data_IF_891307572239
#
_entry.id   IF_891307572239
#
_cell.length_a   1.000
_cell.length_b   1.000
_cell.length_c   1.000
_cell.angle_alpha   90.00
_cell.angle_beta   90.00
_cell.angle_gamma   90.00
#
_symmetry.space_group_name_H-M   'P 1'
#
loop_
_entity.id
_entity.type
_entity.pdbx_description
1 polymer ?
#
# COMPACT_ATOMS: atom_id res chain seq x y z
N UNK A 1 92.20 17.18 -45.54
CA UNK A 1 92.39 15.93 -45.46
C UNK A 1 92.25 15.38 -44.25
N UNK A 2 91.19 15.23 -43.74
CA UNK A 2 91.61 14.18 -42.06
C UNK A 2 90.18 13.34 -42.26
N UNK A 3 90.64 11.93 -42.10
CA UNK A 3 89.44 10.82 -42.13
C UNK A 3 88.76 11.19 -41.06
N UNK A 4 87.33 10.99 -41.23
CA UNK A 4 86.20 10.73 -40.68
C UNK A 4 85.59 9.37 -40.11
N UNK A 5 86.08 8.70 -39.21
CA UNK A 5 85.61 7.57 -38.67
C UNK A 5 83.99 7.23 -39.12
N UNK A 6 83.50 6.32 -39.01
CA UNK A 6 81.60 6.69 -38.93
C UNK A 6 81.64 6.18 -37.51
N UNK A 7 81.12 7.35 -37.01
CA UNK A 7 80.16 6.80 -35.85
C UNK A 7 79.14 5.67 -35.96
N UNK A 8 79.67 4.54 -35.20
CA UNK A 8 78.89 3.53 -35.11
C UNK A 8 77.66 3.95 -34.26
N UNK A 9 76.39 4.34 -34.35
CA UNK A 9 75.24 4.52 -33.49
C UNK A 9 75.08 3.11 -32.73
N UNK A 10 74.90 3.13 -31.87
CA UNK A 10 74.67 1.98 -30.93
C UNK A 10 73.13 2.38 -30.88
N UNK A 11 72.09 1.12 -31.47
CA UNK A 11 71.00 0.76 -30.89
C UNK A 11 70.76 0.27 -29.86
N UNK A 12 70.34 0.86 -29.15
CA UNK A 12 70.22 -0.40 -27.48
C UNK A 12 69.34 -1.26 -28.38
N UNK A 13 69.33 -2.19 -27.64
CA UNK A 13 68.42 -3.22 -28.08
C UNK A 13 67.30 -3.03 -27.48
N UNK A 14 65.75 -3.36 -27.87
CA UNK A 14 64.36 -3.28 -27.26
C UNK A 14 64.24 -4.31 -27.29
N UNK A 15 64.84 -4.55 -25.23
CA UNK A 15 64.59 -5.62 -24.65
C UNK A 15 63.30 -6.37 -24.79
N UNK A 16 63.18 -7.35 -25.12
CA UNK A 16 61.34 -8.09 -25.51
C UNK A 16 61.29 -7.91 -23.83
N UNK A 17 60.23 -7.81 -23.18
CA UNK A 17 60.04 -8.42 -21.46
C UNK A 17 59.46 -9.72 -21.11
N UNK A 18 60.40 -10.20 -20.55
CA UNK A 18 60.52 -11.65 -20.01
C UNK A 18 59.36 -11.95 -19.75
N UNK A 19 59.17 -13.82 -19.73
CA UNK A 19 57.09 -13.69 -19.26
C UNK A 19 57.69 -13.08 -17.69
N UNK A 20 58.51 -13.61 -17.06
CA UNK A 20 58.82 -13.08 -15.34
C UNK A 20 58.22 -11.74 -15.42
N UNK A 21 58.79 -10.27 -16.29
CA UNK A 21 58.14 -9.23 -16.16
C UNK A 21 56.85 -9.18 -16.39
N UNK A 22 55.82 -9.80 -17.53
CA UNK A 22 54.66 -9.92 -17.57
C UNK A 22 54.22 -9.95 -16.39
N UNK A 23 54.86 -11.39 -15.96
CA UNK A 23 53.99 -12.12 -14.58
C UNK A 23 53.80 -10.79 -13.43
N UNK A 24 55.00 -9.88 -12.90
CA UNK A 24 55.34 -8.60 -12.67
C UNK A 24 54.15 -8.00 -12.84
N UNK A 25 54.44 -7.18 -13.83
CA UNK A 25 53.48 -6.18 -14.36
C UNK A 25 52.19 -6.31 -14.11
N UNK A 26 51.25 -8.01 -14.21
CA UNK A 26 49.97 -8.36 -14.05
C UNK A 26 49.85 -8.30 -12.93
N UNK A 27 51.02 -9.00 -11.69
CA UNK A 27 50.64 -8.69 -10.27
C UNK A 27 50.38 -7.48 -10.02
N UNK A 28 51.44 -6.92 -10.29
CA UNK A 28 50.92 -5.04 -9.87
C UNK A 28 49.78 -4.36 -10.40
N UNK A 29 49.45 -4.94 -11.59
CA UNK A 29 48.18 -3.97 -12.36
C UNK A 29 46.55 -4.81 -11.29
N UNK A 30 47.06 -5.86 -10.82
CA UNK A 30 45.89 -6.76 -9.85
C UNK A 30 46.10 -6.16 -8.87
N UNK A 31 47.45 -5.78 -8.08
CA UNK A 31 47.34 -5.03 -6.50
C UNK A 31 46.96 -3.82 -6.70
N UNK A 32 47.54 -3.14 -7.76
CA UNK A 32 46.40 -1.39 -7.80
C UNK A 32 45.03 -1.76 -7.79
N UNK A 33 44.36 -2.58 -8.92
CA UNK A 33 43.09 -2.96 -8.55
C UNK A 33 42.33 -3.35 -7.14
N UNK A 34 43.10 -4.38 -6.52
CA UNK A 34 42.50 -4.58 -5.40
C UNK A 34 42.66 -3.19 -3.97
N UNK A 35 43.79 -2.49 -4.14
CA UNK A 35 43.51 -1.35 -3.59
C UNK A 35 42.98 -0.38 -3.76
N UNK A 36 42.62 -0.02 -5.31
CA UNK A 36 41.09 0.90 -5.63
C UNK A 36 40.18 -0.10 -5.43
N UNK A 37 40.04 -1.13 -5.43
CA UNK A 37 38.70 -1.57 -4.75
C UNK A 37 38.60 -1.89 -3.10
N UNK A 38 39.73 -2.22 -2.43
CA UNK A 38 39.28 -1.44 -1.11
C UNK A 38 39.42 -0.19 -0.73
N UNK A 39 39.84 0.92 -1.53
CA UNK A 39 39.76 2.13 -0.73
C UNK A 39 37.98 2.50 -1.47
N UNK A 40 37.44 2.41 -2.63
CA UNK A 40 36.13 2.60 -2.92
C UNK A 40 35.46 2.07 -2.25
N UNK A 41 35.57 0.30 -1.39
CA UNK A 41 34.63 0.22 -0.43
C UNK A 41 34.79 0.78 1.08
N UNK A 42 36.19 1.06 1.54
CA UNK A 42 36.04 2.25 2.59
C UNK A 42 34.92 3.16 2.36
N UNK A 43 35.57 3.69 1.32
CA UNK A 43 35.12 5.07 1.03
C UNK A 43 33.09 5.02 1.05
N UNK A 44 32.91 3.83 0.48
CA UNK A 44 31.02 3.49 0.31
C UNK A 44 30.86 2.94 1.41
N UNK A 45 31.08 2.59 2.53
CA UNK A 45 31.20 2.30 3.83
C UNK A 45 31.03 3.21 4.94
N UNK A 46 31.99 3.72 4.84
CA UNK A 46 32.18 4.80 5.77
C UNK A 46 31.30 6.36 5.42
N UNK A 47 30.46 6.11 4.32
CA UNK A 47 29.83 7.08 3.68
C UNK A 47 31.02 8.45 3.44
N UNK A 48 31.82 8.07 2.96
CA UNK A 48 32.38 9.29 2.72
C UNK A 48 32.98 9.64 1.11
N UNK A 49 33.05 11.07 0.47
CA UNK A 49 33.02 11.00 -0.65
C UNK A 49 34.29 10.38 -0.98
N UNK A 50 33.94 9.79 -2.63
CA UNK A 50 32.78 10.10 -3.26
C UNK A 50 31.80 8.96 -3.59
N UNK A 51 32.34 7.77 -1.82
CA UNK A 51 31.24 6.81 -2.17
C UNK A 51 29.77 6.58 -1.65
N UNK A 52 28.97 7.76 -0.88
CA UNK A 52 27.66 7.79 -1.53
C UNK A 52 27.35 8.16 -2.56
N UNK A 53 28.06 9.12 -3.36
CA UNK A 53 27.40 9.50 -4.79
C UNK A 53 27.34 8.39 -5.47
N UNK A 54 28.15 7.57 -5.45
CA UNK A 54 28.32 6.46 -6.27
C UNK A 54 27.20 5.22 -6.37
N UNK A 55 26.86 5.10 -4.81
CA UNK A 55 25.94 3.97 -3.87
C UNK A 55 24.66 4.65 -4.60
N UNK A 56 23.94 5.68 -4.44
CA UNK A 56 23.10 6.34 -5.37
C UNK A 56 22.56 6.85 -6.51
N UNK A 57 24.05 6.78 -7.38
CA UNK A 57 24.08 6.70 -8.65
C UNK A 57 23.92 5.28 -8.76
N UNK A 58 24.23 4.15 -8.99
CA UNK A 58 24.08 2.95 -8.56
C UNK A 58 22.52 2.73 -8.48
N UNK A 59 21.92 3.03 -7.30
CA UNK A 59 20.66 2.39 -6.93
C UNK A 59 19.74 3.18 -7.96
N UNK A 60 19.73 4.70 -8.29
CA UNK A 60 18.87 5.32 -9.03
C UNK A 60 19.02 4.75 -10.27
N UNK A 61 20.38 4.45 -11.18
CA UNK A 61 20.22 3.62 -12.34
C UNK A 61 19.31 2.21 -12.19
N UNK A 62 19.48 1.32 -11.11
CA UNK A 62 18.87 0.40 -10.89
C UNK A 62 17.53 0.50 -10.75
N UNK A 63 17.00 1.16 -9.62
CA UNK A 63 15.21 1.99 -9.48
C UNK A 63 15.12 2.24 -11.01
N UNK A 64 15.31 2.99 -11.78
CA UNK A 64 15.26 3.52 -13.22
C UNK A 64 15.01 2.25 -14.34
N UNK A 65 15.83 1.15 -13.67
CA UNK A 65 15.91 -0.11 -15.16
C UNK A 65 15.17 -0.29 -14.69
N UNK A 66 14.52 -0.76 -13.15
CA UNK A 66 13.18 -1.54 -12.62
C UNK A 66 12.27 -0.86 -13.06
N UNK A 67 12.25 0.60 -13.14
CA UNK A 67 10.84 1.00 -13.69
C UNK A 67 10.60 1.17 -15.00
N UNK A 68 11.53 1.19 -15.97
CA UNK A 68 11.64 0.67 -17.19
C UNK A 68 11.54 -0.53 -18.08
N UNK A 69 11.52 -1.79 -16.94
CA UNK A 69 11.38 -2.95 -17.30
C UNK A 69 10.31 -3.67 -17.06
N UNK A 70 9.94 -3.49 -15.42
CA UNK A 70 9.55 -4.48 -14.31
C UNK A 70 8.08 -3.89 -14.69
N UNK A 71 7.93 -2.86 -14.38
CA UNK A 71 6.23 -2.05 -14.74
C UNK A 71 5.86 -0.92 -16.23
N UNK A 72 6.78 -1.85 -16.77
CA UNK A 72 5.80 -1.76 -18.68
C UNK A 72 4.86 -2.92 -19.15
N UNK A 73 4.45 -3.73 -17.82
CA UNK A 73 3.41 -4.87 -17.94
C UNK A 73 2.73 -4.74 -16.48
N UNK A 74 1.53 -4.54 -17.02
CA UNK A 74 0.72 -4.64 -15.40
C UNK A 74 0.59 -5.86 -15.00
N UNK A 75 0.80 -6.50 -15.43
CA UNK A 75 0.77 -8.26 -14.81
C UNK A 75 2.32 -8.89 -14.32
N UNK A 76 3.21 -7.85 -14.31
CA UNK A 76 4.40 -7.96 -13.45
C UNK A 76 4.20 -7.10 -12.17
N UNK A 77 2.99 -6.29 -11.28
CA UNK A 77 3.15 -5.34 -10.67
C UNK A 77 2.65 -6.67 -9.63
N UNK A 78 2.07 -5.72 -8.65
CA UNK A 78 1.58 -6.32 -7.32
C UNK A 78 -0.08 -5.92 -7.18
N UNK A 79 -0.41 -5.77 -8.41
CA UNK A 79 -1.50 -5.63 -8.58
C UNK A 79 -2.41 -7.05 -9.10
N UNK A 80 -1.48 -7.97 -9.81
CA UNK A 80 -1.64 -9.37 -10.20
C UNK A 80 -1.04 -10.07 -9.69
N UNK A 81 -1.94 -11.01 -9.23
CA UNK A 81 -1.79 -12.50 -9.02
C UNK A 81 -1.50 -13.51 -9.55
N UNK A 82 -1.32 -14.70 -9.42
CA UNK A 82 -1.16 -16.44 -10.11
C UNK A 82 -2.91 -16.84 -10.14
N UNK A 83 -4.03 -17.18 -10.27
CA UNK A 83 -5.08 -17.40 -9.93
C UNK A 83 -5.10 -18.92 -9.41
N UNK A 84 -5.69 -18.41 -8.30
CA UNK A 84 -5.49 -19.45 -7.30
C UNK A 84 -7.14 -20.21 -7.23
N UNK A 85 -8.19 -19.69 -7.61
CA UNK A 85 -9.49 -20.37 -8.19
C UNK A 85 -10.31 -19.98 -9.62
N UNK A 86 -10.57 -21.09 -10.55
CA UNK A 86 -11.12 -20.88 -11.30
C UNK A 86 -12.29 -20.45 -11.54
N UNK A 87 -13.23 -20.43 -10.71
CA UNK A 87 -14.58 -19.67 -10.26
C UNK A 87 -14.18 -18.05 -10.55
N UNK A 88 -15.61 -17.83 -10.96
CA UNK A 88 -15.73 -16.34 -10.91
C UNK A 88 -17.53 -15.76 -10.43
N UNK A 89 -16.81 -14.53 -10.34
CA UNK A 89 -18.30 -14.08 -9.51
C UNK A 89 -18.87 -14.80 -8.04
N UNK A 90 -19.75 -14.66 -7.71
CA UNK A 90 -20.35 -15.42 -6.66
C UNK A 90 -20.14 -16.82 -6.47
N UNK A 91 -19.25 -17.56 -5.78
CA UNK A 91 -19.83 -19.18 -5.61
C UNK A 91 -20.26 -19.87 -4.75
N UNK A 92 -20.59 -18.73 -3.51
CA UNK A 92 -21.18 -19.12 -2.70
C UNK A 92 -22.23 -18.10 -2.19
N UNK A 93 -23.19 -18.23 -2.27
CA UNK A 93 -24.03 -17.79 -1.32
C UNK A 93 -25.33 -18.51 -0.22
N UNK A 94 -25.13 -18.84 0.84
CA UNK A 94 -25.79 -19.25 1.56
C UNK A 94 -27.25 -18.80 2.36
N UNK A 95 -28.48 -18.70 1.37
CA UNK A 95 -29.31 -18.03 2.10
C UNK A 95 -29.78 -17.94 3.30
N UNK A 96 -29.88 -16.75 4.20
CA UNK A 96 -30.26 -16.91 5.64
C UNK A 96 -29.29 -16.76 6.36
N UNK A 97 -28.01 -17.40 5.81
CA UNK A 97 -26.94 -17.20 6.56
C UNK A 97 -25.84 -16.52 6.17
N UNK A 98 -25.63 -16.19 4.80
CA UNK A 98 -24.80 -14.59 4.93
C UNK A 98 -25.50 -13.70 5.19
N UNK A 99 -25.25 -12.41 5.70
CA UNK A 99 -25.92 -10.66 5.67
C UNK A 99 -26.49 -10.23 4.20
N UNK A 100 -27.72 -10.06 4.43
CA UNK A 100 -27.89 -9.30 2.98
C UNK A 100 -27.42 -7.90 3.19
N UNK A 101 -27.37 -7.80 1.75
CA UNK A 101 -27.17 -6.47 1.76
C UNK A 101 -26.91 -5.90 0.30
N UNK A 102 -25.73 -4.85 0.23
CA UNK A 102 -24.67 -4.70 -1.25
C UNK A 102 -23.51 -4.66 -1.11
N UNK A 103 -22.89 -4.78 -1.80
CA UNK A 103 -21.15 -4.90 -1.40
C UNK A 103 -20.57 -3.97 -2.39
N UNK A 104 -20.08 -2.92 -2.08
CA UNK A 104 -19.02 -2.33 -2.73
C UNK A 104 -17.29 -2.99 -2.63
N UNK A 105 -16.69 -2.74 -3.53
CA UNK A 105 -15.52 -3.05 -3.85
C UNK A 105 -14.81 -2.64 -4.60
N UNK A 106 -13.51 -2.40 -5.10
CA UNK A 106 -12.30 -1.81 -5.70
C UNK A 106 -11.42 -2.97 -6.04
N UNK A 107 -11.05 -2.87 -7.14
CA UNK A 107 -9.96 -3.74 -8.21
C UNK A 107 -8.99 -3.11 -8.33
N UNK A 108 -8.28 -3.70 -8.22
CA UNK A 108 -6.47 -3.62 -9.23
C UNK A 108 -6.34 -3.41 -10.60
N UNK A 109 -7.23 -4.00 -11.16
CA UNK A 109 -7.23 -3.46 -12.75
C UNK A 109 -7.48 -2.24 -13.30
N UNK A 110 -7.94 -1.56 -12.66
CA UNK A 110 -8.65 -0.03 -13.45
C UNK A 110 -8.89 1.08 -12.01
N UNK A 111 -8.80 1.92 -12.25
CA UNK A 111 -9.85 3.28 -11.25
C UNK A 111 -11.28 3.15 -11.51
N UNK A 112 -11.94 2.01 -10.88
CA UNK A 112 -13.55 1.86 -10.63
C UNK A 112 -13.71 1.23 -9.09
N UNK A 113 -15.16 1.50 -8.92
CA UNK A 113 -15.88 0.77 -7.85
C UNK A 113 -17.08 0.32 -8.45
N UNK A 114 -17.13 -1.03 -7.76
CA UNK A 114 -18.25 -1.36 -8.33
C UNK A 114 -19.24 -1.92 -6.86
N UNK A 115 -20.75 -1.71 -7.45
CA UNK A 115 -21.89 -2.07 -6.48
C UNK A 115 -22.39 -3.15 -7.03
N UNK A 116 -22.25 -4.27 -5.56
CA UNK A 116 -23.10 -5.98 -5.92
C UNK A 116 -24.12 -6.48 -5.74
N UNK A 117 -25.08 -7.06 -5.86
CA UNK A 117 -26.19 -7.42 -4.84
C UNK A 117 -25.49 -9.08 -4.66
N UNK A 118 -26.16 -9.59 -3.81
CA UNK A 118 -26.28 -10.81 -3.33
C UNK A 118 -25.53 -12.13 -4.22
N UNK A 119 -26.13 -12.13 -5.14
CA UNK A 119 -25.93 -12.54 -6.60
C UNK A 119 -24.60 -12.82 -7.43
N UNK A 120 -23.65 -11.53 -6.96
CA UNK A 120 -22.66 -10.86 -7.77
C UNK A 120 -22.96 -10.36 -9.19
N UNK A 121 -24.37 -9.79 -9.42
CA UNK A 121 -24.55 -9.02 -10.83
C UNK A 121 -24.23 -7.35 -9.67
N UNK A 122 -23.83 -6.90 -10.88
CA UNK A 122 -23.35 -5.16 -10.84
C UNK A 122 -24.62 -4.81 -10.89
N UNK A 123 -24.93 -3.97 -9.77
CA UNK A 123 -25.87 -3.07 -9.94
C UNK A 123 -25.96 -1.16 -10.32
N UNK A 124 -24.17 -0.69 -9.90
CA UNK A 124 -23.61 0.02 -9.80
C UNK A 124 -22.23 0.15 -10.56
N UNK A 125 -21.48 1.14 -11.13
CA UNK A 125 -19.94 1.25 -10.72
C UNK A 125 -19.76 2.69 -11.12
N UNK A 126 -18.96 3.01 -10.72
CA UNK A 126 -18.41 4.46 -10.86
C UNK A 126 -16.64 4.27 -11.37
N UNK A 127 -16.58 4.88 -12.72
CA UNK A 127 -15.11 4.45 -13.48
C UNK A 127 -14.57 6.12 -13.44
N UNK A 128 -13.19 6.31 -13.52
CA UNK A 128 -12.83 7.58 -13.75
C UNK A 128 -11.25 7.50 -13.78
N UNK A 129 -10.76 7.29 -15.15
CA UNK A 129 -9.26 7.58 -15.33
C UNK A 129 -8.56 8.24 -15.04
N UNK A 130 -7.33 8.16 -13.72
CA UNK A 130 -6.52 9.40 -13.36
C UNK A 130 -6.63 10.40 -13.96
N UNK A 131 -5.84 10.34 -15.48
CA UNK A 131 -5.44 11.39 -16.98
C UNK A 131 -6.58 12.00 -17.39
N UNK A 132 -8.08 11.87 -16.89
CA UNK A 132 -9.33 13.08 -16.90
C UNK A 132 -9.15 13.61 -15.69
N UNK A 133 -8.90 13.11 -14.56
CA UNK A 133 -8.52 14.53 -12.88
C UNK A 133 -7.79 15.34 -13.02
N UNK A 134 -6.84 14.52 -13.07
CA UNK A 134 -5.08 14.67 -12.81
C UNK A 134 -5.07 16.57 -13.53
N UNK A 135 -4.39 17.24 -12.50
CA UNK A 135 -3.71 18.42 -13.25
C UNK A 135 -2.29 18.55 -12.23
N UNK A 136 -1.63 19.26 -13.36
CA UNK A 136 -0.44 19.90 -12.58
C UNK A 136 -0.41 20.48 -11.79
N UNK A 137 -0.21 20.41 -10.49
CA UNK A 137 -0.10 21.07 -9.33
C UNK A 137 0.89 21.21 -8.50
N UNK A 138 1.61 22.07 -7.91
CA UNK A 138 2.55 21.79 -6.51
C UNK A 138 2.28 20.99 -5.55
N UNK A 139 3.11 20.13 -5.28
CA UNK A 139 2.40 19.36 -4.04
C UNK A 139 1.56 18.21 -4.68
N UNK A 140 1.41 17.90 -5.90
CA UNK A 140 0.60 16.69 -6.70
C UNK A 140 1.62 15.80 -7.49
N UNK A 141 0.93 15.48 -8.03
CA UNK A 141 2.18 13.49 -8.77
C UNK A 141 2.08 14.59 -9.94
N UNK A 142 3.72 14.39 -10.31
CA UNK A 142 4.00 14.91 -11.47
C UNK A 142 4.56 15.04 -12.68
N UNK A 143 4.76 13.22 -12.47
CA UNK A 143 4.24 13.11 -13.98
C UNK A 143 4.00 11.35 -13.53
N UNK A 144 2.43 11.82 -13.62
CA UNK A 144 1.67 9.97 -13.34
C UNK A 144 1.65 8.95 -14.51
N UNK A 145 1.82 7.84 -13.98
CA UNK A 145 1.71 6.92 -14.78
C UNK A 145 0.51 6.56 -15.69
N UNK A 146 0.76 6.08 -16.97
CA UNK A 146 -0.61 5.53 -17.75
C UNK A 146 -1.77 4.76 -16.58
N UNK A 147 -3.00 5.80 -17.49
CA UNK A 147 -4.12 4.57 -16.66
C UNK A 147 -4.10 3.37 -16.13
N UNK A 148 -3.76 2.59 -16.65
CA UNK A 148 -3.44 1.14 -16.68
C UNK A 148 -2.61 0.61 -15.49
N UNK A 149 -1.87 1.23 -14.80
CA UNK A 149 -0.92 1.27 -13.59
C UNK A 149 -1.92 2.15 -12.46
N UNK A 150 -3.36 2.45 -12.59
CA UNK A 150 -3.49 3.89 -11.85
C UNK A 150 -5.14 3.32 -11.46
N UNK A 151 -5.08 2.94 -9.93
CA UNK A 151 -6.75 2.26 -9.46
C UNK A 151 -7.25 2.88 -8.59
N UNK A 152 -7.61 2.42 -8.32
CA UNK A 152 -8.98 3.26 -6.90
C UNK A 152 -8.52 2.40 -5.73
N UNK A 153 -8.01 2.55 -4.65
CA UNK A 153 -7.29 1.60 -4.05
C UNK A 153 -8.47 1.29 -2.68
N UNK A 154 -9.43 3.03 -2.48
CA UNK A 154 -10.31 2.39 -1.70
C UNK A 154 -11.35 3.48 -1.86
N UNK A 155 -12.96 3.10 -1.71
CA UNK A 155 -14.03 4.26 -2.04
C UNK A 155 -15.31 4.09 -0.58
N UNK A 156 -15.63 5.34 -0.71
CA UNK A 156 -17.35 5.17 0.23
C UNK A 156 -17.92 5.91 -0.60
N UNK A 157 -19.31 4.95 -0.48
CA UNK A 157 -20.64 5.70 -1.18
C UNK A 157 -21.49 6.21 -0.35
N UNK A 158 -21.58 7.81 -0.66
CA UNK A 158 -22.64 8.55 0.51
C UNK A 158 -24.15 8.23 0.51
N UNK A 159 -25.18 8.34 0.98
CA UNK A 159 -26.37 7.93 0.83
C UNK A 159 -27.13 8.74 -0.73
N UNK A 160 -26.49 10.04 -1.25
CA UNK A 160 -27.01 10.39 -2.32
C UNK A 160 -26.41 9.97 -3.55
N UNK A 161 -25.33 8.47 -3.56
CA UNK A 161 -24.84 8.13 -4.29
C UNK A 161 -23.61 8.49 -5.14
N UNK A 162 -23.20 9.75 -4.68
CA UNK A 162 -22.00 10.46 -4.38
C UNK A 162 -20.81 9.24 -4.30
N UNK A 163 -19.57 9.23 -5.07
CA UNK A 163 -18.62 8.43 -4.50
C UNK A 163 -17.35 9.20 -4.21
N UNK A 164 -16.44 9.21 -2.85
CA UNK A 164 -15.15 9.12 -2.92
C UNK A 164 -14.47 8.66 -3.10
N UNK A 165 -13.29 8.52 -3.75
CA UNK A 165 -12.43 7.31 -3.82
C UNK A 165 -10.70 7.71 -4.02
N UNK A 166 -10.13 6.96 -3.49
CA UNK A 166 -8.49 7.19 -3.49
C UNK A 166 -8.12 6.35 -4.65
N UNK A 167 -7.19 7.46 -5.01
CA UNK A 167 -6.21 6.66 -6.43
C UNK A 167 -4.60 6.30 -5.90
N UNK A 168 -4.16 5.09 -6.55
CA UNK A 168 -2.55 5.26 -6.69
C UNK A 168 -2.16 4.56 -7.63
N UNK A 169 -0.90 4.99 -7.89
CA UNK A 169 0.67 4.08 -9.05
C UNK A 169 0.77 3.22 -8.47
N UNK A 170 0.85 2.33 -9.13
CA UNK A 170 1.32 1.13 -9.10
C UNK A 170 2.50 1.60 -9.47
N UNK A 171 4.12 0.50 -8.59
CA UNK A 171 5.40 0.99 -9.16
C UNK A 171 5.49 2.31 -9.56
N UNK A 172 5.17 3.04 -8.41
CA UNK A 172 5.61 4.28 -8.65
C UNK A 172 6.14 4.76 -7.01
N UNK A 173 6.83 5.80 -7.13
CA UNK A 173 7.15 6.42 -5.99
C UNK A 173 7.45 8.10 -6.12
N UNK A 174 6.93 8.72 -4.71
CA UNK A 174 5.50 8.19 -3.95
C UNK A 174 5.02 7.87 -5.09
N UNK A 175 3.62 6.99 -4.02
CA UNK A 175 2.60 6.27 -5.19
C UNK A 175 1.13 6.52 -5.05
N UNK A 176 0.96 7.29 -3.46
CA UNK A 176 -0.09 8.02 -3.59
C UNK A 176 -0.74 8.89 -4.57
N UNK A 177 -1.84 9.21 -5.41
CA UNK A 177 -1.78 9.48 -6.12
C UNK A 177 -3.34 10.28 -6.22
N UNK A 178 -3.75 10.85 -4.56
CA UNK A 178 -5.15 12.08 -4.33
C UNK A 178 -6.81 11.08 -4.23
N UNK A 179 -7.55 12.41 -4.33
CA UNK A 179 -8.83 11.51 -4.10
C UNK A 179 -9.50 12.42 -5.36
N UNK A 180 -10.53 11.48 -5.45
CA UNK A 180 -11.63 12.21 -6.19
C UNK A 180 -12.88 11.84 -5.90
N UNK A 181 -14.18 13.02 -5.85
CA UNK A 181 -15.06 12.89 -5.36
C UNK A 181 -15.93 12.90 -6.89
N UNK A 182 -17.13 12.04 -7.26
CA UNK A 182 -17.81 11.76 -8.11
C UNK A 182 -18.88 11.65 -8.16
N UNK A 183 -19.68 12.21 -8.93
CA UNK A 183 -21.48 11.73 -8.57
C UNK A 183 -21.66 10.21 -9.58
N UNK A 184 -23.20 10.36 -9.11
CA UNK A 184 -23.53 8.54 -9.55
C UNK A 184 -23.06 8.48 -10.83
N UNK A 185 -23.15 9.53 -11.82
CA UNK A 185 -23.05 9.19 -13.51
C UNK A 185 -21.36 9.22 -13.73
N UNK A 186 -20.52 9.58 -12.38
CA UNK A 186 -18.66 9.81 -12.87
C UNK A 186 -17.90 11.06 -12.80
N UNK A 187 -19.09 12.02 -13.08
CA UNK A 187 -19.00 13.19 -12.94
C UNK A 187 -18.55 14.01 -11.79
N UNK A 188 -16.89 14.26 -12.13
CA UNK A 188 -16.34 15.26 -11.38
C UNK A 188 -16.66 16.09 -10.38
N UNK A 189 -17.08 15.98 -8.79
CA UNK A 189 -17.86 16.92 -8.29
C UNK A 189 -16.31 17.77 -7.78
N UNK A 190 -15.09 17.23 -7.24
CA UNK A 190 -14.10 17.66 -6.83
C UNK A 190 -13.06 16.94 -6.47
N UNK A 191 -11.97 17.16 -7.12
CA UNK A 191 -10.41 16.62 -6.41
C UNK A 191 -9.21 16.98 -5.93
N UNK A 192 -8.78 16.22 -4.83
CA UNK A 192 -7.35 16.97 -4.10
C UNK A 192 -5.98 16.25 -4.49
N UNK A 193 -5.23 16.91 -5.39
CA UNK A 193 -4.13 16.06 -5.47
C UNK A 193 -2.92 15.90 -4.80
N UNK A 194 -2.98 16.13 -3.56
CA UNK A 194 -2.08 15.80 -2.83
C UNK A 194 -1.72 14.03 -2.89
N UNK A 195 -0.24 13.67 -2.81
CA UNK A 195 0.18 12.17 -2.32
C UNK A 195 -1.05 11.35 -1.76
N UNK A 196 -1.90 11.17 -1.69
CA UNK A 196 -3.01 10.80 -0.91
C UNK A 196 -3.01 9.23 -1.05
N UNK A 197 -2.82 8.08 -0.09
CA UNK A 197 -2.92 6.74 -0.19
C UNK A 197 -3.15 5.93 0.52
N UNK A 198 -2.92 4.65 0.58
CA UNK A 198 -4.00 3.71 1.46
C UNK A 198 -5.35 3.75 1.47
N UNK A 199 -5.82 4.72 2.75
CA UNK A 199 -7.04 4.81 3.79
C UNK A 199 -7.36 6.31 3.74
N UNK A 200 -8.40 6.31 4.23
CA UNK A 200 -8.95 7.61 4.48
C UNK A 200 -10.47 7.04 5.11
N UNK A 201 -10.63 7.63 5.51
CA UNK A 201 -12.10 7.66 6.95
C UNK A 201 -13.14 9.17 6.37
N UNK A 202 -13.99 9.16 6.97
CA UNK A 202 -15.35 9.99 7.02
C UNK A 202 -15.40 10.64 8.49
N UNK A 203 -15.20 11.62 9.12
CA UNK A 203 -15.87 12.14 10.38
C UNK A 203 -17.73 12.32 10.14
N UNK A 204 -17.81 12.54 11.32
CA UNK A 204 -19.87 12.81 11.36
C UNK A 204 -19.87 14.06 11.09
N UNK A 205 -19.11 15.04 10.76
CA UNK A 205 -18.92 16.18 10.22
C UNK A 205 -18.64 15.99 8.64
N UNK A 206 -18.70 15.02 7.70
CA UNK A 206 -18.23 15.04 7.06
C UNK A 206 -17.03 15.57 6.34
N UNK A 207 -15.70 15.72 7.26
CA UNK A 207 -14.21 15.96 7.25
C UNK A 207 -13.77 15.24 6.71
N UNK A 208 -13.08 14.74 6.28
CA UNK A 208 -11.67 13.43 5.67
C UNK A 208 -10.80 13.74 6.10
N UNK A 209 -10.28 12.55 6.60
CA UNK A 209 -9.25 11.90 7.52
C UNK A 209 -8.28 10.81 6.41
N UNK A 210 -7.30 11.20 5.85
CA UNK A 210 -7.05 10.84 4.88
C UNK A 210 -4.92 10.61 4.87
N UNK A 211 -4.21 9.59 4.58
CA UNK A 211 -2.52 9.09 4.73
C UNK A 211 -3.05 9.86 3.24
N UNK A 212 -1.28 10.86 3.36
CA UNK A 212 -0.52 11.19 2.07
C UNK A 212 1.04 11.30 2.69
N UNK A 213 2.19 10.79 1.68
CA UNK A 213 3.19 10.97 2.00
C UNK A 213 4.06 11.85 1.04
N UNK A 214 5.11 12.09 1.36
CA UNK A 214 5.75 12.89 0.90
C UNK A 214 8.03 12.05 1.04
N UNK A 215 8.79 12.38 0.21
CA UNK A 215 10.08 11.74 0.01
C UNK A 215 10.68 13.25 0.84
N UNK A 216 11.32 12.86 2.08
CA UNK A 216 12.25 13.99 2.71
C UNK A 216 13.74 14.07 3.00
N UNK A 217 14.31 14.59 3.32
CA UNK A 217 15.57 14.27 3.06
C UNK A 217 16.36 15.15 4.90
N UNK A 218 15.95 15.51 5.10
CA UNK A 218 16.08 15.89 6.77
C UNK A 218 16.69 15.15 8.11
N UNK A 219 17.08 15.46 8.81
CA UNK A 219 17.77 14.48 9.81
C UNK A 219 16.44 14.50 11.14
N UNK A 220 16.41 13.60 11.91
CA UNK A 220 15.83 13.40 13.17
C UNK A 220 16.48 13.69 14.24
N UNK A 221 16.41 13.91 14.95
CA UNK A 221 17.41 14.00 16.23
C UNK A 221 17.15 12.53 16.77
N UNK A 222 18.32 11.88 17.64
CA UNK A 222 18.30 10.52 17.70
C UNK A 222 17.86 9.10 17.19
N UNK A 223 17.47 9.81 15.97
CA UNK A 223 16.66 8.55 14.79
C UNK A 223 17.46 8.34 13.47
N UNK A 224 18.92 9.19 13.33
CA UNK A 224 19.81 8.99 12.46
C UNK A 224 19.98 7.93 11.39
N UNK A 225 19.51 6.83 12.04
CA UNK A 225 19.97 5.32 11.97
C UNK A 225 18.66 5.05 10.36
N UNK A 226 17.39 6.34 10.52
CA UNK A 226 16.53 6.02 9.42
C UNK A 226 17.03 6.46 8.30
N UNK A 227 16.79 5.82 7.16
CA UNK A 227 17.51 6.54 5.53
C UNK A 227 17.16 8.06 5.13
N UNK A 228 17.96 8.30 3.99
CA UNK A 228 17.97 9.76 3.55
C UNK A 228 18.17 9.70 1.90
N UNK A 229 17.40 9.95 1.35
CA UNK A 229 15.65 10.43 1.50
C UNK A 229 15.12 9.32 2.34
N UNK A 230 13.84 9.33 2.65
CA UNK A 230 12.91 8.80 2.93
C UNK A 230 11.24 8.97 2.76
N UNK A 231 10.71 8.26 2.73
CA UNK A 231 9.11 8.37 2.44
C UNK A 231 8.19 9.08 4.00
N UNK A 232 7.76 9.73 3.97
CA UNK A 232 7.52 10.54 5.24
C UNK A 232 5.94 10.36 5.07
N UNK A 233 5.27 10.00 6.40
CA UNK A 233 3.66 10.04 6.25
C UNK A 233 2.91 11.15 6.94
N UNK A 234 1.95 11.59 6.58
CA UNK A 234 0.87 12.82 7.30
C UNK A 234 -0.42 12.10 7.39
N UNK A 235 -0.88 12.42 8.19
CA UNK A 235 -2.68 12.42 8.48
C UNK A 235 -2.65 14.30 7.71
N UNK A 236 -3.19 14.00 7.50
CA UNK A 236 -4.35 14.93 6.14
C UNK A 236 -5.91 15.32 6.60
N UNK A 237 -6.28 15.96 7.18
CA UNK A 237 -7.63 16.62 7.28
C UNK A 237 -8.10 17.44 6.46
N UNK A 238 -9.06 16.98 5.42
CA UNK A 238 -9.64 17.96 4.31
C UNK A 238 -10.80 17.95 4.72
N UNK A 239 -11.80 18.97 4.85
CA UNK A 239 -13.23 19.82 4.48
C UNK A 239 -14.08 19.03 3.34
N UNK A 240 -14.86 19.09 3.85
CA UNK A 240 -15.98 18.25 2.89
C UNK A 240 -16.19 18.40 1.27
N UNK A 241 -15.97 19.45 1.03
CA UNK A 241 -15.25 19.80 -0.15
C UNK A 241 -14.05 19.97 -0.72
N UNK A 242 -13.09 19.06 0.20
CA UNK A 242 -11.79 18.47 -0.31
C UNK A 242 -10.93 19.54 -0.21
N UNK A 243 -10.62 20.73 0.68
CA UNK A 243 -9.57 21.20 0.51
C UNK A 243 -8.77 20.90 1.90
N UNK A 244 -7.56 21.48 2.09
CA UNK A 244 -6.26 20.87 3.14
C UNK A 244 -7.23 21.66 4.29
N UNK A 245 -7.09 21.33 5.54
CA UNK A 245 -7.60 22.05 7.01
C UNK A 245 -6.01 21.73 7.78
N UNK A 246 -5.43 20.75 7.24
CA UNK A 246 -4.28 20.32 8.37
C UNK A 246 -3.50 19.27 8.07
N UNK A 247 -2.39 19.16 8.24
CA UNK A 247 -1.46 18.08 7.88
C UNK A 247 -0.22 17.51 9.09
N UNK A 248 -0.27 16.70 9.57
CA UNK A 248 0.25 16.30 10.77
C UNK A 248 1.57 15.27 10.29
N UNK A 249 2.60 15.77 10.61
CA UNK A 249 3.90 14.75 10.42
C UNK A 249 3.19 13.71 11.07
N UNK A 250 3.45 12.50 10.83
CA UNK A 250 3.58 11.48 11.48
C UNK A 250 4.68 10.78 12.05
N UNK A 251 5.92 10.57 11.43
CA UNK A 251 7.34 10.58 12.17
C UNK A 251 7.14 11.26 13.26
N UNK A 252 7.29 12.28 13.03
CA UNK A 252 7.14 13.68 14.02
C UNK A 252 6.73 13.17 15.28
N UNK A 253 5.36 12.95 15.56
CA UNK A 253 4.25 12.69 16.66
C UNK A 253 5.21 11.62 17.18
N UNK A 254 5.27 10.35 16.67
CA UNK A 254 5.78 9.56 16.97
C UNK A 254 7.16 9.72 17.78
N UNK A 255 8.12 9.97 17.04
CA UNK A 255 9.43 10.48 17.83
C UNK A 255 9.30 11.36 18.94
N UNK A 256 8.15 12.28 19.15
CA UNK A 256 8.16 13.22 20.28
C UNK A 256 7.13 12.88 21.63
N UNK A 257 6.33 11.83 20.68
CA UNK A 257 5.57 10.43 21.71
C UNK A 257 6.51 9.83 23.18
N UNK A 258 5.84 9.10 24.27
CA UNK A 258 6.65 8.15 24.99
C UNK A 258 6.42 6.66 24.93
N UNK A 259 6.04 6.61 23.14
CA UNK A 259 6.24 5.80 22.36
C UNK A 259 6.91 5.05 21.33
N UNK A 260 8.36 6.72 21.73
CA UNK A 260 9.22 6.46 20.43
C UNK A 260 10.04 5.47 20.23
N UNK A 261 10.04 4.45 21.19
CA UNK A 261 10.80 3.43 21.63
C UNK A 261 10.35 2.35 20.06
N UNK A 262 9.71 2.26 20.06
CA UNK A 262 9.02 1.33 19.35
C UNK A 262 10.03 1.68 17.47
N UNK A 263 10.41 2.86 17.08
CA UNK A 263 10.55 3.67 15.66
C UNK A 263 12.39 2.35 16.26
N UNK A 264 13.13 2.19 17.27
CA UNK A 264 14.03 1.80 17.44
C UNK A 264 13.89 0.02 16.69
N UNK A 265 13.01 -0.39 16.29
CA UNK A 265 12.73 -1.99 15.73
C UNK A 265 12.33 -1.49 14.46
N UNK A 266 12.37 -0.37 13.85
CA UNK A 266 12.27 -0.73 11.83
C UNK A 266 13.31 -1.46 11.58
N UNK A 267 13.21 -2.60 10.66
CA UNK A 267 13.68 -3.35 9.92
C UNK A 267 14.55 -2.68 8.98
N UNK A 268 15.67 -2.92 9.13
CA UNK A 268 16.63 -2.77 8.29
C UNK A 268 16.52 -2.73 6.76
N UNK A 269 15.17 -3.10 6.18
CA UNK A 269 14.86 -2.86 4.75
C UNK A 269 13.67 -2.13 4.60
N UNK A 270 13.52 -1.45 5.65
CA UNK A 270 12.38 -0.49 5.50
C UNK A 270 12.85 0.77 6.13
N UNK A 271 14.35 1.11 6.36
CA UNK A 271 14.86 2.34 6.99
C UNK A 271 14.18 4.01 5.65
N UNK A 272 13.84 3.31 4.53
CA UNK A 272 13.51 4.02 3.52
C UNK A 272 12.10 4.68 3.55
N UNK A 273 11.23 3.61 4.53
CA UNK A 273 9.56 3.93 4.39
C UNK A 273 9.45 2.91 5.67
N UNK A 274 9.67 3.85 7.01
CA UNK A 274 9.60 3.44 8.45
C UNK A 274 8.94 3.05 8.86
N UNK A 275 7.72 4.13 8.65
CA UNK A 275 6.21 3.88 9.40
C UNK A 275 5.22 3.41 8.51
N UNK A 276 5.16 3.16 7.09
CA UNK A 276 3.84 2.80 6.34
C UNK A 276 2.99 2.10 6.90
N UNK A 277 2.32 3.72 6.70
CA UNK A 277 0.98 3.64 7.34
C UNK A 277 0.21 3.28 6.60
N UNK A 278 -0.94 2.82 7.12
CA UNK A 278 -1.90 1.85 6.14
C UNK A 278 -3.02 2.16 6.16
N UNK A 279 -3.60 2.33 7.53
CA UNK A 279 -5.22 2.87 7.83
C UNK A 279 -5.02 4.26 9.06
N UNK A 280 -6.04 4.46 8.48
CA UNK A 280 -6.77 5.66 9.00
C UNK A 280 -8.62 5.07 9.34
N UNK A 281 -8.55 5.45 10.89
CA UNK A 281 -9.86 5.54 11.45
C UNK A 281 -10.13 6.45 12.28
N UNK A 282 -11.04 7.01 12.17
CA UNK A 282 -11.58 8.53 12.90
C UNK A 282 -12.19 7.73 13.84
N UNK A 283 -12.04 7.93 15.17
CA UNK A 283 -12.78 7.67 16.43
C UNK A 283 -14.11 8.11 16.99
N UNK A 284 -16.08 7.85 16.81
CA UNK A 284 -16.66 8.48 16.66
C UNK A 284 -16.94 7.96 17.70
N UNK A 285 -18.28 8.57 18.21
CA UNK A 285 -18.71 8.92 19.62
C UNK A 285 -19.62 7.01 19.89
N UNK A 286 -19.54 6.74 18.99
CA UNK A 286 -19.93 5.10 19.02
C UNK A 286 -18.48 4.42 19.67
N UNK A 287 -17.56 4.44 18.69
CA UNK A 287 -16.39 3.77 19.04
C UNK A 287 -15.90 4.39 20.59
N UNK A 288 -15.44 5.57 20.73
CA UNK A 288 -15.05 6.13 21.77
C UNK A 288 -16.02 5.63 23.43
N UNK A 289 -17.45 4.96 22.67
CA UNK A 289 -17.77 4.82 24.25
C UNK A 289 -17.20 3.43 24.63
N UNK A 290 -16.80 2.88 24.75
CA UNK A 290 -16.07 1.36 25.09
C UNK A 290 -14.83 1.15 24.92
N UNK A 291 -14.12 1.66 23.81
CA UNK A 291 -12.61 1.76 23.64
C UNK A 291 -11.83 2.66 24.43
N UNK A 292 -10.94 2.10 25.10
CA UNK A 292 -10.53 2.20 26.38
C UNK A 292 -9.16 3.67 26.19
N UNK A 293 -8.54 3.36 24.81
CA UNK A 293 -7.36 4.16 24.74
C UNK A 293 -7.44 5.41 23.66
N UNK A 294 -9.01 5.68 23.07
CA UNK A 294 -9.41 6.89 22.77
C UNK A 294 -10.35 7.33 22.63
N UNK A 295 -10.39 8.76 22.32
CA UNK A 295 -12.09 9.35 22.23
C UNK A 295 -12.23 10.22 20.99
N UNK A 296 -13.71 10.33 21.25
CA UNK A 296 -14.32 11.43 20.05
C UNK A 296 -13.60 12.04 19.31
N UNK A 297 -13.34 11.98 17.72
CA UNK A 297 -12.19 13.43 17.26
C UNK A 297 -10.93 12.70 17.20
N UNK A 298 -10.32 11.55 18.03
CA UNK A 298 -8.91 10.98 17.71
C UNK A 298 -9.28 10.18 16.42
N UNK A 299 -8.03 9.60 16.03
CA UNK A 299 -7.69 8.66 14.62
C UNK A 299 -6.93 7.36 15.31
N UNK A 300 -7.24 6.41 15.35
CA UNK A 300 -6.67 5.15 14.96
C UNK A 300 -5.88 5.03 14.01
N UNK A 301 -4.44 4.85 13.64
CA UNK A 301 -3.82 4.35 13.01
C UNK A 301 -3.12 2.98 12.89
N UNK A 302 -2.64 2.39 11.90
CA UNK A 302 -1.51 1.65 11.64
C UNK A 302 -0.46 1.53 10.84
N UNK A 303 0.90 1.69 10.95
CA UNK A 303 2.09 1.38 11.00
C UNK A 303 2.75 -0.09 10.57
N UNK A 304 2.25 -0.69 9.41
CA UNK A 304 2.61 -1.48 9.18
C UNK A 304 4.32 -2.02 9.65
N UNK A 305 5.15 -1.66 9.12
CA UNK A 305 6.50 -1.68 9.58
C UNK A 305 7.07 -1.50 11.06
N UNK A 306 6.17 -1.02 11.34
CA UNK A 306 6.51 -1.01 13.43
C UNK A 306 6.00 -1.94 13.79
N UNK A 307 5.05 -2.74 13.08
CA UNK A 307 3.91 -3.81 13.49
C UNK A 307 3.07 -3.54 14.51
N UNK A 308 2.51 -2.36 14.48
CA UNK A 308 1.88 -1.43 15.56
C UNK A 308 0.69 -0.63 15.26
N UNK A 309 -0.30 0.02 16.05
CA UNK A 309 -1.10 0.61 15.81
C UNK A 309 -1.20 1.84 16.93
N UNK A 310 -1.78 3.05 16.70
CA UNK A 310 -1.90 3.65 17.28
C UNK A 310 -3.08 5.04 17.64
N UNK A 311 -3.39 5.47 18.70
CA UNK A 311 -4.42 6.78 18.67
C UNK A 311 -3.49 7.92 18.48
N UNK A 312 -4.07 8.62 17.81
CA UNK A 312 -3.07 9.95 17.84
C UNK A 312 -4.56 10.91 17.79
N UNK A 313 -3.91 12.33 18.54
CA UNK A 313 -5.14 13.73 19.19
C UNK A 313 -4.55 14.35 17.70
N UNK A 314 -5.29 14.56 16.69
CA UNK A 314 -5.41 15.42 15.41
C UNK A 314 -5.22 17.17 16.09
N UNK A 315 -5.72 17.70 17.67
CA UNK A 315 -5.58 18.90 18.06
C UNK A 315 -4.29 19.32 18.51
N UNK A 316 -3.71 18.71 19.17
CA UNK A 316 -2.09 18.27 19.89
C UNK A 316 -1.18 17.75 19.38
N UNK A 317 -1.47 16.94 18.04
CA UNK A 317 -0.67 16.19 17.24
C UNK A 317 0.02 15.00 17.76
N UNK A 318 -0.42 14.53 19.06
CA UNK A 318 0.56 13.90 19.57
C UNK A 318 -0.51 12.45 19.57
N UNK A 319 0.65 11.58 19.76
CA UNK A 319 0.15 9.86 19.91
C UNK A 319 -0.24 9.30 21.19
N UNK A 320 -1.65 9.58 21.80
CA UNK A 320 -1.62 9.56 22.74
C UNK A 320 -1.85 7.97 23.70
N UNK A 321 -2.06 7.24 22.70
CA UNK A 321 -2.17 5.31 22.68
C UNK A 321 -0.86 4.74 21.72
N UNK A 322 -0.32 3.72 21.69
CA UNK A 322 0.54 2.83 20.94
C UNK A 322 0.78 1.69 21.84
N UNK A 323 0.42 0.67 20.58
CA UNK A 323 0.84 -0.78 21.03
C UNK A 323 1.46 -2.00 19.92
N UNK A 324 2.15 -2.75 20.29
CA UNK A 324 2.13 -4.04 19.55
C UNK A 324 1.55 -5.28 19.92
N UNK A 325 1.32 -5.91 19.15
CA UNK A 325 0.96 -7.63 19.76
C UNK A 325 1.39 -8.62 18.73
N UNK A 326 0.75 -9.61 19.01
CA UNK A 326 1.31 -11.20 17.91
C UNK A 326 1.07 -11.14 16.96
N UNK A 327 1.09 -9.55 16.24
CA UNK A 327 0.92 -9.57 14.23
C UNK A 327 1.65 -8.95 14.06
N UNK A 328 2.06 -9.32 12.73
CA UNK A 328 2.65 -8.99 11.73
C UNK A 328 2.47 -8.80 10.30
N UNK A 329 2.72 -7.13 10.31
CA UNK A 329 2.44 -6.22 8.46
C UNK A 329 1.28 -6.20 8.16
N UNK A 330 0.53 -5.90 9.75
CA UNK A 330 -1.15 -6.02 9.84
C UNK A 330 -1.85 -4.60 8.81
N UNK A 331 -2.91 -4.60 8.51
CA UNK A 331 -4.04 -3.72 7.91
C UNK A 331 -5.40 -3.54 9.26
N UNK A 332 -5.90 -2.08 8.40
CA UNK A 332 -7.32 -2.52 9.10
C UNK A 332 -7.64 -2.72 9.92
N UNK A 333 -7.41 -2.13 11.24
CA UNK A 333 -7.74 -2.42 12.62
C UNK A 333 -9.09 -1.55 12.60
N UNK A 334 -9.91 -1.89 13.13
CA UNK A 334 -11.06 -1.76 13.12
C UNK A 334 -11.68 -1.76 14.80
N UNK A 335 -12.23 -0.64 15.16
CA UNK A 335 -12.61 -0.59 16.80
C UNK A 335 -14.23 -1.07 16.79
N UNK A 336 -14.17 -2.28 17.36
CA UNK A 336 -16.05 -2.69 17.45
C UNK A 336 -16.50 -2.31 18.48
N UNK A 337 -17.70 -1.88 18.82
CA UNK A 337 -18.89 -1.62 19.09
C UNK A 337 -18.66 -2.33 20.95
N UNK A 338 -18.15 -3.12 20.98
CA UNK A 338 -17.45 -3.94 22.82
C UNK A 338 -16.35 -3.73 23.03
N UNK A 339 -14.87 -2.52 22.32
CA UNK A 339 -14.25 -1.72 22.47
C UNK A 339 -13.05 -2.92 22.51
N UNK A 340 -13.07 -4.07 21.94
CA UNK A 340 -12.27 -4.72 20.94
C UNK A 340 -12.14 -4.20 19.91
N UNK A 341 -10.17 -4.60 18.90
CA UNK A 341 -9.98 -4.49 17.67
C UNK A 341 -10.00 -5.75 16.99
N UNK A 342 -10.71 -5.49 15.82
CA UNK A 342 -10.11 -6.34 14.47
C UNK A 342 -9.47 -5.82 13.69
N UNK A 343 -8.56 -7.03 13.24
CA UNK A 343 -7.57 -6.59 12.68
C UNK A 343 -7.16 -7.42 11.36
N UNK A 344 -7.06 -6.95 10.45
CA UNK A 344 -6.03 -8.43 9.60
C UNK A 344 -4.49 -8.10 9.53
N UNK A 345 -4.56 -9.36 9.97
CA UNK A 345 -2.47 -9.70 10.52
C UNK A 345 -2.23 -10.49 8.84
N UNK A 346 -1.76 -9.96 8.15
CA UNK A 346 -1.18 -10.59 7.03
C UNK A 346 0.22 -11.36 6.68
N UNK A 347 0.66 -11.74 8.25
CA UNK A 347 1.99 -12.93 8.18
C UNK A 347 1.34 -13.90 9.57
N UNK A 348 0.41 -13.12 10.66
CA UNK A 348 0.75 -13.55 11.83
C UNK A 348 0.40 -15.69 12.21
N UNK A 349 0.08 -15.99 10.34
CA UNK A 349 -0.34 -17.07 10.94
C UNK A 349 0.91 -18.31 9.83
N UNK A 350 1.83 -17.68 10.08
CA UNK A 350 3.39 -18.25 9.78
C UNK A 350 3.38 -19.84 9.56
N UNK A 351 3.67 -20.26 8.55
CA UNK A 351 3.86 -22.29 7.78
C UNK A 351 2.16 -22.74 8.23
N UNK A 352 1.55 -22.43 8.24
CA UNK A 352 0.29 -23.19 8.19
C UNK A 352 -0.43 -23.66 7.36
N UNK A 353 -0.83 -24.98 7.36
CA UNK A 353 -1.59 -25.26 6.11
C UNK A 353 -3.05 -23.98 5.68
N UNK A 354 -3.25 -23.56 6.54
CA UNK A 354 -4.96 -22.59 6.52
C UNK A 354 -4.24 -21.68 5.75
N UNK A 355 -2.95 -21.02 5.43
CA UNK A 355 -2.44 -19.95 4.88
C UNK A 355 -1.43 -19.18 5.78
N UNK A 356 -0.74 -18.10 5.22
CA UNK A 356 -0.02 -17.29 6.34
C UNK A 356 -0.69 -15.94 6.77
N UNK A 357 -1.91 -15.47 6.57
CA UNK A 357 -3.16 -14.79 6.73
C UNK A 357 -3.86 -15.05 7.34
N UNK A 358 -4.16 -13.95 8.53
CA UNK A 358 -5.20 -14.48 9.34
C UNK A 358 -6.20 -13.02 10.13
N UNK A 359 -7.35 -12.85 10.29
CA UNK A 359 -8.04 -11.77 10.99
C UNK A 359 -8.42 -12.49 12.20
N UNK A 360 -8.39 -11.19 13.18
CA UNK A 360 -8.04 -11.44 14.89
C UNK A 360 -9.23 -10.19 15.52
N UNK A 361 -9.50 -10.96 15.92
CA UNK A 361 -9.93 -9.60 17.40
C UNK A 361 -9.68 -9.75 18.46
N UNK A 362 -9.14 -8.86 19.23
CA UNK A 362 -8.36 -8.77 20.31
C UNK A 362 -8.44 -8.35 21.36
N UNK A 363 -8.73 -7.73 22.84
CA UNK A 363 -9.36 -6.98 23.52
C UNK A 363 -7.95 -6.76 23.78
N UNK A 364 -7.96 -4.84 23.71
CA UNK A 364 -6.82 -3.78 23.59
C UNK A 364 -6.24 -3.99 24.91
N UNK A 365 -6.67 -4.26 26.23
CA UNK A 365 -6.32 -4.10 27.60
C UNK A 365 -5.84 -4.95 28.44
N UNK A 366 -6.38 -6.74 27.38
CA UNK A 366 -5.43 -7.54 28.01
C UNK A 366 -5.02 -7.95 26.95
N UNK A 367 -4.64 -7.52 25.60
CA UNK A 367 -4.26 -8.46 24.57
C UNK A 367 -4.47 -9.89 24.22
N UNK A 368 -5.56 -10.47 24.91
CA UNK A 368 -5.84 -11.44 24.46
C UNK A 368 -6.65 -11.39 22.92
N UNK A 369 -6.41 -12.34 22.51
CA UNK A 369 -7.44 -12.73 20.95
C UNK A 369 -8.43 -13.49 21.31
N UNK A 370 -9.74 -13.14 21.30
CA UNK A 370 -10.59 -13.40 21.59
C UNK A 370 -11.76 -14.03 20.39
N UNK A 371 -10.84 -13.83 18.86
CA UNK A 371 -11.82 -14.53 18.08
C UNK A 371 -10.33 -14.58 17.09
N UNK A 372 -10.44 -15.65 15.85
CA UNK A 372 -9.55 -15.53 14.72
C UNK A 372 -10.69 -16.29 13.69
N UNK A 373 -9.55 -15.84 12.52
CA UNK A 373 -9.99 -16.56 11.56
C UNK A 373 -8.65 -16.56 10.22
N UNK A 374 -8.51 -18.05 9.92
CA UNK A 374 -7.29 -17.88 9.45
C UNK A 374 -7.35 -18.84 7.60
N UNK A 375 -8.33 -19.09 7.52
CA UNK A 375 -9.01 -20.00 6.35
C UNK A 375 -8.95 -21.31 6.87
N UNK A 376 -8.42 -22.28 5.70
CA UNK A 376 -8.38 -23.75 5.98
C UNK A 376 -7.26 -24.38 5.12
N UNK A 377 -6.64 -25.60 4.94
CA UNK A 377 -5.76 -25.81 4.25
C UNK A 377 -6.70 -26.39 2.72
N UNK A 378 -7.92 -26.35 2.59
CA UNK A 378 -8.54 -26.41 1.33
C UNK A 378 -8.70 -24.97 0.93
N UNK A 379 -9.37 -24.15 1.86
CA UNK A 379 -9.41 -22.61 1.32
C UNK A 379 -8.58 -21.48 2.40
N UNK A 380 -7.49 -21.40 1.64
CA UNK A 380 -6.36 -20.76 2.70
C UNK A 380 -6.39 -19.53 2.66
N UNK A 381 -6.65 -18.91 3.47
CA UNK A 381 -6.24 -16.98 3.73
C UNK A 381 -4.86 -16.58 3.76
N UNK A 382 -4.72 -16.24 2.45
CA UNK A 382 -3.26 -15.67 2.00
C UNK A 382 -2.91 -14.04 1.14
N UNK A 383 -3.23 -13.24 2.19
CA UNK A 383 -2.25 -11.94 1.35
C UNK A 383 -1.35 -11.30 2.35
N UNK A 384 -0.27 -11.60 1.59
CA UNK A 384 1.28 -11.04 1.92
C UNK A 384 1.01 -9.55 2.38
N UNK A 385 0.44 -8.63 1.57
CA UNK A 385 0.14 -7.31 1.64
C UNK A 385 -1.25 -6.78 1.03
N UNK A 386 -1.62 -5.86 2.03
CA UNK A 386 -3.33 -4.68 1.87
C UNK A 386 -4.28 -5.61 2.23
N UNK A 387 -5.21 -6.05 2.20
CA UNK A 387 -6.52 -6.86 2.13
C UNK A 387 -7.34 -5.77 3.47
N UNK A 388 -8.54 -6.30 4.16
CA UNK A 388 -9.49 -5.19 5.04
C UNK A 388 -10.08 -6.47 5.33
N UNK A 389 -11.22 -6.10 6.87
CA UNK A 389 -11.98 -6.66 7.16
C UNK A 389 -13.60 -5.97 7.08
N UNK A 390 -14.80 -6.43 7.61
CA UNK A 390 -15.75 -5.39 7.94
C UNK A 390 -16.13 -6.63 9.16
N UNK A 391 -16.31 -6.41 10.25
CA UNK A 391 -17.53 -7.03 11.38
C UNK A 391 -19.24 -6.90 10.81
N UNK A 392 -19.84 -7.32 10.41
CA UNK A 392 -21.18 -7.23 9.98
C UNK A 392 -22.42 -7.47 11.25
N UNK A 393 -23.51 -6.87 11.45
CA UNK A 393 -24.23 -6.36 11.84
C UNK A 393 -25.46 -8.03 12.27
N UNK A 394 -24.74 -9.09 12.02
CA UNK A 394 -25.55 -10.02 12.07
C UNK A 394 -24.19 -11.20 12.87
N UNK A 395 -22.74 -10.85 13.14
CA UNK A 395 -22.05 -11.26 13.63
C UNK A 395 -21.11 -12.10 12.97
N UNK A 396 -21.41 -11.89 11.45
CA UNK A 396 -20.11 -12.49 10.36
C UNK A 396 -19.30 -11.36 10.29
N UNK A 397 -18.50 -12.12 9.67
CA UNK A 397 -16.89 -11.09 9.27
C UNK A 397 -17.14 -10.99 7.92
N UNK A 398 -16.90 -9.64 7.00
CA UNK A 398 -16.56 -10.15 5.68
C UNK A 398 -15.28 -10.07 5.82
N UNK A 399 -14.15 -10.28 4.81
CA UNK A 399 -12.69 -10.40 4.83
C UNK A 399 -12.59 -10.43 2.81
N UNK A 400 -11.98 -8.92 2.86
CA UNK A 400 -11.05 -8.73 1.44
C UNK A 400 -10.01 -9.81 1.42
N UNK A 401 -9.85 -10.35 0.92
CA UNK A 401 -8.38 -11.71 0.43
C UNK A 401 -7.93 -10.90 -1.37
N UNK A 402 -6.88 -9.75 -0.47
CA UNK A 402 -6.40 -9.55 -1.87
C UNK A 402 -5.94 -10.07 -2.82
N UNK A 403 -4.80 -10.62 -2.36
CA UNK A 403 -3.87 -11.16 -3.25
C UNK A 403 -4.54 -12.34 -4.00
N UNK A 404 -5.78 -12.82 -3.39
CA UNK A 404 -6.57 -14.04 -4.18
C UNK A 404 -7.63 -13.56 -4.69
N UNK A 405 -7.73 -12.04 -4.74
CA UNK A 405 -8.65 -11.62 -5.87
C UNK A 405 -9.96 -11.86 -5.35
N UNK A 406 -10.12 -12.35 -3.60
CA UNK A 406 -11.70 -12.65 -3.74
C UNK A 406 -12.29 -11.59 -2.51
N UNK A 407 -13.16 -11.96 -2.43
CA UNK A 407 -14.16 -11.64 -1.14
C UNK A 407 -15.00 -12.99 -0.39
N UNK A 408 -14.73 -13.20 0.85
CA UNK A 408 -15.58 -13.99 1.72
C UNK A 408 -16.29 -13.36 2.61
N UNK A 409 -17.70 -14.02 2.91
CA UNK A 409 -17.90 -13.57 4.38
C UNK A 409 -18.20 -14.95 5.23
N UNK A 410 -17.83 -14.97 6.33
CA UNK A 410 -17.32 -15.85 7.43
C UNK A 410 -18.13 -16.21 8.93
N UNK A 411 -18.66 -16.50 8.80
CA UNK A 411 -19.54 -17.25 10.68
C UNK A 411 -18.79 -16.66 11.54
N UNK A 412 -18.37 -16.75 12.94
CA UNK A 412 -18.04 -16.76 13.98
C UNK A 412 -17.11 -17.78 14.34
N UNK A 413 -18.17 -19.32 13.61
CA UNK A 413 -17.21 -20.36 13.69
C UNK A 413 -16.54 -20.84 12.38
N UNK A 414 -16.37 -19.49 11.23
CA UNK A 414 -15.39 -19.45 10.15
C UNK A 414 -15.87 -20.68 9.39
N UNK A 415 -17.01 -20.65 8.72
CA UNK A 415 -17.71 -21.43 7.64
C UNK A 415 -17.75 -19.97 6.57
N UNK A 416 -17.25 -20.16 5.41
CA UNK A 416 -17.67 -19.20 4.65
C UNK A 416 -19.15 -19.79 4.05
N UNK A 417 -19.67 -18.54 3.97
CA UNK A 417 -21.25 -18.62 3.90
C UNK A 417 -21.89 -17.80 2.80
N UNK A 418 -20.64 -16.54 1.79
CA UNK A 418 -20.54 -15.80 0.83
C UNK A 418 -19.40 -15.40 0.41
N UNK A 419 -19.15 -16.26 -0.91
CA UNK A 419 -17.68 -15.94 -1.58
C UNK A 419 -17.74 -15.16 -2.68
N UNK A 420 -17.18 -14.32 -3.54
CA UNK A 420 -16.95 -13.62 -4.27
C UNK A 420 -15.97 -13.52 -5.17
N UNK A 421 -15.20 -14.54 -6.01
CA UNK A 421 -14.30 -14.13 -6.68
C UNK A 421 -14.02 -13.03 -7.93
N UNK A 422 -13.09 -12.55 -8.19
CA UNK A 422 -13.10 -11.25 -8.87
C UNK A 422 -13.27 -11.94 -10.69
N UNK A 423 -14.13 -11.76 -11.59
CA UNK A 423 -14.08 -12.30 -12.52
C UNK A 423 -13.16 -11.72 -13.90
N UNK A 424 -12.45 -10.82 -13.36
CA UNK A 424 -11.77 -10.48 -14.37
C UNK A 424 -10.44 -11.32 -14.31
N UNK A 425 -9.59 -11.53 -15.54
CA UNK A 425 -8.06 -12.32 -16.23
C UNK A 425 -7.16 -11.82 -16.57
N UNK A 426 -6.27 -11.32 -16.51
CA UNK A 426 -5.07 -11.46 -16.87
C UNK A 426 -4.65 -11.93 -18.10
N UNK A 427 -3.50 -11.76 -18.75
CA UNK A 427 -2.13 -12.70 -19.35
C UNK A 427 -2.02 -13.82 -18.03
N UNK A 428 -1.62 -14.91 -19.14
CA UNK A 428 -0.89 -15.82 -17.87
C UNK A 428 -1.51 -16.25 -16.82
N UNK A 429 -3.23 -16.54 -16.87
CA UNK A 429 -3.62 -17.00 -16.00
C UNK A 429 -3.58 -15.91 -14.54
N UNK A 430 -3.52 -14.72 -14.87
CA UNK A 430 -3.34 -14.05 -13.81
C UNK A 430 -4.63 -13.70 -13.19
N UNK A 431 -4.93 -12.83 -11.92
CA UNK A 431 -6.29 -12.44 -11.27
C UNK A 431 -5.56 -11.43 -10.64
N UNK A 432 -6.54 -9.81 -11.13
CA UNK A 432 -6.10 -8.83 -10.52
C UNK A 432 -6.65 -8.27 -8.59
N UNK A 433 -5.63 -7.85 -7.92
CA UNK A 433 -6.39 -8.06 -6.36
C UNK A 433 -8.22 -7.84 -6.83
N UNK A 434 -8.36 -7.69 -5.06
CA UNK A 434 -9.49 -6.87 -5.10
C UNK A 434 -8.96 -6.14 -3.73
N UNK A 435 -8.75 -4.66 -4.27
CA UNK A 435 -8.00 -3.80 -3.70
C UNK A 435 -8.58 -3.45 -2.24
N UNK A 436 -9.89 -3.06 -1.74
CA UNK A 436 -10.92 -3.07 -0.89
C UNK A 436 -12.15 -3.59 -1.08
N UNK A 437 -12.69 -3.73 0.19
CA UNK A 437 -14.52 -3.82 0.10
C UNK A 437 -15.46 -3.54 1.16
N UNK A 438 -16.63 -3.26 1.02
CA UNK A 438 -17.63 -3.08 2.08
C UNK A 438 -18.94 -3.77 1.77
N UNK A 439 -19.82 -4.10 2.73
CA UNK A 439 -20.81 -4.28 2.42
C UNK A 439 -22.04 -3.19 3.67
N UNK A 440 -22.89 -2.95 2.85
CA UNK A 440 -23.74 -1.69 2.69
C UNK A 440 -25.02 -2.44 3.27
N UNK A 441 -25.30 -2.04 3.82
CA UNK A 441 -27.64 -1.84 4.15
C UNK A 441 -27.94 -1.05 2.48
N UNK A 442 -28.57 -1.80 1.91
CA UNK A 442 -29.22 -0.77 0.82
C UNK A 442 -29.77 0.02 1.02
N UNK A 443 -31.01 0.05 2.29
CA UNK A 443 -32.01 1.61 2.50
C UNK A 443 -30.82 2.35 3.25
N UNK A 444 -29.25 2.64 3.50
CA UNK A 444 -29.05 3.45 3.12
C UNK A 444 -28.45 4.41 1.72
N UNK A 445 -28.49 3.58 0.89
CA UNK A 445 -28.58 4.40 -0.87
C UNK A 445 -29.44 4.97 -1.71
N UNK A 446 -28.96 5.70 -2.21
CA UNK A 446 -29.51 6.52 -3.20
C UNK A 446 -30.91 5.30 -3.80
N UNK A 447 -31.86 4.75 -3.61
CA UNK A 447 -32.94 3.70 -4.66
C UNK A 447 -32.29 3.42 -6.37
N UNK A 448 -31.72 4.86 -7.02
CA UNK A 448 -31.42 4.94 -8.72
C UNK A 448 -30.13 3.89 -8.53
N UNK A 449 -29.20 3.75 -7.30
CA UNK A 449 -27.75 2.81 -7.24
C UNK A 449 -28.51 1.25 -7.28
N UNK A 450 -30.04 0.90 -6.84
CA UNK A 450 -30.22 -0.64 -6.78
C UNK A 450 -30.93 -1.08 -7.98
N UNK A 451 -31.56 0.18 -9.10
CA UNK A 451 -31.98 -0.31 -9.83
C UNK A 451 -31.00 -0.35 -11.22
N UNK A 452 -31.23 -1.51 -11.88
CA UNK A 452 -30.72 -1.31 -12.82
C UNK A 452 -31.49 -0.59 -14.09
N UNK A 453 -30.73 -0.05 -14.97
CA UNK A 453 -31.92 0.52 -15.77
C UNK A 453 -31.35 -0.24 -16.82
N UNK A 454 -32.50 -0.73 -17.68
CA UNK A 454 -32.23 -1.92 -18.72
C UNK A 454 -31.52 -1.24 -19.70
N UNK A 455 -31.37 0.28 -20.41
CA UNK A 455 -30.41 0.70 -21.22
C UNK A 455 -28.76 0.13 -20.63
N UNK A 456 -28.71 0.38 -19.43
CA UNK A 456 -27.01 0.41 -19.10
C UNK A 456 -26.68 -0.79 -19.26
N UNK A 457 -26.95 -2.37 -19.84
CA UNK A 457 -26.82 -3.74 -20.28
C UNK A 457 -26.37 -3.99 -20.98
N UNK A 458 -27.00 -2.66 -22.22
CA UNK A 458 -26.29 -2.71 -23.57
C UNK A 458 -25.04 -2.19 -23.67
N UNK A 459 -24.86 -1.08 -23.10
CA UNK A 459 -23.69 -0.14 -23.61
C UNK A 459 -22.10 -0.42 -22.90
N UNK A 460 -22.62 -1.83 -21.70
CA UNK A 460 -21.71 -2.86 -20.87
C UNK A 460 -21.34 -3.70 -21.97
N UNK A 461 -21.97 -4.37 -22.62
CA UNK A 461 -22.07 -5.50 -23.50
C UNK A 461 -21.23 -5.11 -24.68
N UNK A 462 -21.23 -4.21 -25.44
CA UNK A 462 -20.52 -3.16 -26.36
C UNK A 462 -19.18 -3.19 -26.32
N UNK A 463 -19.18 -2.24 -24.96
CA UNK A 463 -17.58 -2.61 -24.29
C UNK A 463 -16.71 -3.78 -23.89
N UNK A 464 -17.14 -4.88 -23.91
CA UNK A 464 -16.34 -6.42 -24.05
C UNK A 464 -16.52 -6.93 -24.66
N UNK A 465 -16.95 -6.56 -26.00
CA UNK A 465 -16.33 -7.34 -27.74
C UNK A 465 -15.25 -6.41 -28.04
#
# INVERSE_FOLDING_TARGET
MSNRDPEVAYEEPKSTPSVLDKVFHAAFVIALGMLLFLAGSILTIGNIFPGPQITRAVEGGAALYTKLTQYRDVYTSDLWFEERRKEKAVTVNKSGRAMKGVTLYTSGDQAAAYLLDMDGKVLHSWKKPYSSVWTKQPGGVQNPLPDEHVYFRKAHVFPNGDLLALYEGSGDTPYGYGLVKLDRDSNVIWSYMGYAHHQFDIAPDGKVYVLTHELVNDEIDYFGHLARPRLEDYLVILSPDGRELKKIRLLTSFTESPFRQILYTVAGFALEDPLHTNTVEYIDGESARNFAFGKEGQVLLSFRELHSIAVIDPESEEITWATRGPWIGQHDPDILPNGNILLFDNFGNHRRPEGVSRVIEFDPKTMEIVWQYAGTAKDPLDSHIRSDQQRLANGNTLITESDGGRIVEVTPEGEIVWEYVNPVRGKNNKIPIVSWSERLDPSELDPALLDVPQARLESQMEASL
#
